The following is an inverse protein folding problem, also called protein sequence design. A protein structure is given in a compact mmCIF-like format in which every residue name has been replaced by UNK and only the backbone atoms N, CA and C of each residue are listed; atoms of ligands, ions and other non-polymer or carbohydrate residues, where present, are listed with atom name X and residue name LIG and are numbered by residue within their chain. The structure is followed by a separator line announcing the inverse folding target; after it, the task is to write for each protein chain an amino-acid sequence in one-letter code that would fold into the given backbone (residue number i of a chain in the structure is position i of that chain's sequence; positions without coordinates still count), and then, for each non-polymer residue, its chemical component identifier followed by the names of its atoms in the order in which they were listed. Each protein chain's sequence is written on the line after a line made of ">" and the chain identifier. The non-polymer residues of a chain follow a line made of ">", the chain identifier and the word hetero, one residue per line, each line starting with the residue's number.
data_IF_130807171259
#
_entry.id   IF_130807171259
#
_cell.length_a   1.000
_cell.length_b   1.000
_cell.length_c   1.000
_cell.angle_alpha   90.00
_cell.angle_beta   90.00
_cell.angle_gamma   90.00
#
_symmetry.space_group_name_H-M   'P 1'
#
loop_
_entity.id
_entity.type
_entity.pdbx_description
1 polymer ?
#
# COMPACT_ATOMS: atom_id res chain seq x y z
N UNK A 1 5.61 18.06 -12.75
CA UNK A 1 5.41 17.52 -13.72
C UNK A 1 5.37 15.88 -13.88
N UNK A 2 6.93 15.43 -13.94
CA UNK A 2 7.05 13.82 -13.90
C UNK A 2 6.10 13.13 -12.82
N UNK A 3 6.81 13.80 -11.55
CA UNK A 3 5.75 12.66 -10.20
C UNK A 3 4.67 13.22 -9.95
N UNK A 4 3.97 14.37 -10.83
CA UNK A 4 2.27 14.58 -10.57
C UNK A 4 1.33 13.45 -11.61
N UNK A 5 2.08 13.43 -12.69
CA UNK A 5 1.76 12.27 -13.31
C UNK A 5 2.21 10.61 -13.32
N UNK A 6 2.82 10.40 -12.35
CA UNK A 6 2.77 9.41 -11.64
C UNK A 6 1.93 9.39 -10.57
N UNK A 7 1.61 9.92 -9.28
CA UNK A 7 1.06 9.93 -8.19
C UNK A 7 -1.01 9.91 -9.12
N UNK A 8 -1.12 10.80 -9.89
CA UNK A 8 -2.04 10.60 -10.86
C UNK A 8 -2.78 9.45 -11.68
N UNK A 9 -1.71 8.84 -12.28
CA UNK A 9 -1.79 7.67 -12.95
C UNK A 9 -1.92 6.86 -12.00
N UNK A 10 -1.39 6.41 -10.56
CA UNK A 10 -1.35 5.33 -9.95
C UNK A 10 -2.68 5.57 -8.73
N UNK A 11 -3.50 6.68 -8.87
CA UNK A 11 -4.52 6.97 -7.96
C UNK A 11 -5.31 6.26 -8.88
N UNK A 12 -5.92 7.00 -10.11
CA UNK A 12 -6.70 6.51 -10.92
C UNK A 12 -6.25 4.30 -11.19
N UNK A 13 -5.45 4.14 -11.31
CA UNK A 13 -5.60 2.71 -11.19
C UNK A 13 -6.23 2.25 -10.19
N UNK A 14 -5.54 2.77 -9.09
CA UNK A 14 -5.85 2.10 -7.54
C UNK A 14 -7.76 2.58 -7.35
N UNK A 15 -8.16 3.59 -7.51
CA UNK A 15 -9.72 4.00 -7.99
C UNK A 15 -10.41 2.60 -8.81
N UNK A 16 -9.77 2.40 -10.07
CA UNK A 16 -10.06 1.64 -10.73
C UNK A 16 -10.48 0.22 -10.67
N UNK A 17 -9.43 -0.50 -9.62
CA UNK A 17 -8.89 -1.91 -9.38
C UNK A 17 -10.00 -1.93 -7.40
N UNK A 18 -10.44 -0.91 -6.97
CA UNK A 18 -11.12 -0.66 -5.96
C UNK A 18 -12.42 -0.62 -6.07
N UNK A 19 -13.01 -0.56 -6.99
CA UNK A 19 -14.38 0.13 -7.40
C UNK A 19 -14.67 1.75 -6.59
N UNK A 20 -13.64 2.63 -7.05
CA UNK A 20 -13.43 4.01 -6.28
C UNK A 20 -14.05 4.04 -4.91
N UNK A 21 -13.46 2.99 -3.77
CA UNK A 21 -13.05 2.65 -2.10
C UNK A 21 -12.73 3.24 -1.96
N UNK A 22 -11.08 3.57 -2.25
CA UNK A 22 -10.04 4.68 -1.28
C UNK A 22 -10.65 5.69 -1.19
N UNK A 23 -10.19 6.32 0.19
CA UNK A 23 -10.31 7.68 0.66
C UNK A 23 -9.14 8.04 0.92
N UNK A 24 -8.39 7.51 1.49
CA UNK A 24 -6.72 7.64 2.34
C UNK A 24 -5.56 7.22 1.68
N UNK A 25 -4.86 8.05 1.39
CA UNK A 25 -3.45 7.44 0.84
C UNK A 25 -2.38 7.68 2.05
N UNK A 26 -1.57 7.02 2.57
CA UNK A 26 -0.38 7.14 3.64
C UNK A 26 1.14 7.07 2.43
N UNK A 27 1.87 8.33 2.36
CA UNK A 27 2.79 8.22 1.64
C UNK A 27 4.12 8.89 2.24
N UNK A 28 4.89 8.37 2.29
CA UNK A 28 7.08 9.40 2.72
C UNK A 28 6.76 10.39 2.33
N UNK A 29 7.61 11.07 2.67
CA UNK A 29 8.07 12.31 2.82
C UNK A 29 8.69 12.91 1.30
N UNK A 30 9.06 12.30 0.67
CA UNK A 30 9.11 12.37 -1.21
C UNK A 30 7.86 12.79 -2.00
N UNK A 31 6.73 12.58 -1.44
CA UNK A 31 5.35 13.13 -1.89
C UNK A 31 4.90 14.41 -1.24
N UNK A 32 5.83 15.14 -1.07
CA UNK A 32 5.56 16.50 0.07
C UNK A 32 5.47 17.38 -1.66
N UNK A 33 4.01 18.22 -1.77
CA UNK A 33 3.94 19.47 -2.27
C UNK A 33 2.49 19.02 -2.34
N UNK A 34 2.19 20.44 -3.42
CA UNK A 34 1.08 20.77 -3.78
C UNK A 34 0.91 19.86 -4.55
N UNK A 35 1.74 19.66 -5.75
CA UNK A 35 1.28 18.64 -7.31
C UNK A 35 0.68 17.53 -6.95
N UNK A 36 1.36 16.58 -6.27
CA UNK A 36 0.90 14.94 -5.59
C UNK A 36 -0.52 14.90 -4.42
N UNK A 37 -0.66 16.11 -4.05
CA UNK A 37 -1.47 16.26 -3.03
C UNK A 37 -2.73 16.42 -3.93
N UNK A 38 -2.73 17.17 -4.82
CA UNK A 38 -4.13 17.75 -5.82
C UNK A 38 -3.92 16.67 -6.35
N UNK A 39 -3.00 15.91 -7.33
CA UNK A 39 -3.21 14.58 -8.39
C UNK A 39 -4.15 13.52 -7.88
N UNK A 40 -4.15 12.89 -6.54
CA UNK A 40 -4.85 12.30 -5.42
C UNK A 40 -5.72 12.62 -5.51
N UNK A 41 -6.29 13.99 -4.69
CA UNK A 41 -7.44 14.85 -4.77
C UNK A 41 -8.00 14.68 -6.01
N UNK A 42 -7.75 14.82 -6.79
CA UNK A 42 -8.53 15.17 -8.06
C UNK A 42 -9.50 13.54 -8.16
N UNK A 43 -8.70 12.16 -8.07
CA UNK A 43 -9.30 11.04 -7.94
C UNK A 43 -9.83 10.66 -6.58
N UNK A 44 -10.02 11.41 -5.39
CA UNK A 44 -10.74 11.39 -4.67
C UNK A 44 -10.29 10.98 -3.59
N UNK A 45 -8.87 11.06 -3.20
CA UNK A 45 -8.16 10.29 -2.37
C UNK A 45 -7.31 11.87 -1.69
N UNK A 46 -7.05 11.58 -0.52
CA UNK A 46 -6.67 12.28 0.77
C UNK A 46 -5.16 11.53 0.53
N UNK A 47 -4.59 12.44 0.98
CA UNK A 47 -2.68 11.80 0.84
C UNK A 47 -1.87 12.37 1.72
N UNK A 48 -2.42 11.60 2.55
CA UNK A 48 -1.58 11.86 4.13
C UNK A 48 0.29 11.47 3.91
N UNK A 49 0.70 12.54 4.09
CA UNK A 49 2.18 12.59 3.95
C UNK A 49 2.84 12.45 5.47
N UNK A 50 2.92 11.38 5.80
CA UNK A 50 3.91 11.46 6.69
C UNK A 50 5.54 11.80 7.02
N UNK A 51 5.21 12.73 8.26
CA UNK A 51 7.09 13.46 8.08
C UNK A 51 7.14 12.53 9.53
N UNK A 52 8.76 12.77 9.47
CA UNK A 52 9.71 12.97 10.72
C UNK A 52 9.37 14.38 11.39
N UNK A 53 8.72 14.57 12.47
CA UNK A 53 8.78 16.43 12.90
C UNK A 53 10.09 16.11 14.15
N UNK A 54 10.65 16.64 13.45
CA UNK A 54 12.12 17.39 13.78
C UNK A 54 12.95 16.24 14.21
N UNK A 55 14.62 17.04 14.33
CA UNK A 55 15.65 16.06 14.26
C UNK A 55 15.47 15.69 15.62
N UNK A 56 14.97 14.37 16.11
CA UNK A 56 14.86 13.94 17.73
C UNK A 56 16.14 12.96 17.41
N UNK A 57 17.33 13.13 18.18
CA UNK A 57 18.48 12.26 18.32
C UNK A 57 18.16 10.92 18.46
N UNK A 58 18.45 9.69 17.61
CA UNK A 58 18.51 8.76 17.68
C UNK A 58 17.43 8.13 16.53
N UNK A 59 16.83 6.36 16.84
CA UNK A 59 15.61 6.36 15.90
C UNK A 59 14.02 6.43 16.27
N UNK A 60 13.16 6.69 15.41
CA UNK A 60 12.09 7.39 15.85
C UNK A 60 11.02 6.57 14.59
N UNK A 61 10.14 5.70 15.45
CA UNK A 61 9.20 5.15 14.83
C UNK A 61 7.80 5.80 14.46
N UNK A 62 7.91 5.93 13.04
CA UNK A 62 6.64 6.82 12.27
C UNK A 62 5.99 5.41 12.06
N UNK A 63 4.18 6.57 12.19
CA UNK A 63 3.60 5.45 12.33
C UNK A 63 3.40 5.00 10.35
N UNK A 64 2.74 3.86 10.66
CA UNK A 64 2.52 2.99 9.69
C UNK A 64 3.64 3.08 8.14
N UNK A 65 4.63 3.52 8.69
CA UNK A 65 5.88 3.32 7.53
C UNK A 65 6.59 1.60 7.12
N UNK A 66 6.36 0.03 8.19
CA UNK A 66 6.40 -0.59 7.38
C UNK A 66 5.54 -1.66 7.15
N UNK A 67 3.94 -0.82 6.91
CA UNK A 67 2.91 -1.83 6.42
C UNK A 67 3.24 -2.61 5.73
N UNK A 68 3.65 -1.66 4.28
CA UNK A 68 3.91 -2.29 2.72
C UNK A 68 4.86 -3.37 3.19
N UNK A 69 6.08 -3.52 4.21
CA UNK A 69 7.20 -4.02 3.85
C UNK A 69 7.08 -5.40 5.13
N UNK A 70 6.34 -5.16 5.91
CA UNK A 70 5.60 -6.36 6.95
C UNK A 70 5.04 -7.28 6.18
N UNK A 71 3.84 -6.30 5.40
CA UNK A 71 2.82 -7.99 4.41
C UNK A 71 3.69 -8.54 3.12
N UNK A 72 5.25 -8.12 3.11
CA UNK A 72 5.59 -8.60 2.36
C UNK A 72 6.68 -9.89 2.73
N UNK A 73 7.26 -9.42 4.03
CA UNK A 73 7.24 -10.05 4.99
C UNK A 73 6.89 -11.47 5.36
N UNK A 74 5.28 -11.16 5.86
CA UNK A 74 4.67 -12.12 6.00
C UNK A 74 4.68 -13.13 4.73
N UNK A 75 4.32 -12.86 3.33
CA UNK A 75 4.48 -13.21 2.03
C UNK A 75 5.51 -14.39 2.22
N UNK A 76 6.99 -13.80 2.47
CA UNK A 76 8.06 -14.40 2.56
C UNK A 76 8.37 -15.71 3.51
N UNK A 77 7.35 -15.46 4.24
CA UNK A 77 7.28 -16.88 5.26
C UNK A 77 6.69 -18.01 4.22
N UNK A 78 5.59 -18.03 3.07
CA UNK A 78 5.29 -18.96 2.29
C UNK A 78 6.16 -19.30 1.63
N UNK A 79 6.79 -20.00 1.59
CA UNK A 79 8.12 -20.95 1.06
C UNK A 79 7.23 -21.66 -0.53
N UNK A 80 5.81 -21.83 -0.05
CA UNK A 80 5.55 -22.50 -1.65
C UNK A 80 5.44 -21.02 -2.75
N UNK A 81 5.73 -20.10 -2.64
CA UNK A 81 5.64 -18.80 -3.60
C UNK A 81 7.52 -18.69 -4.13
N UNK A 82 8.26 -19.20 -2.91
CA UNK A 82 9.88 -18.85 -3.46
C UNK A 82 10.08 -20.14 -4.01
N UNK A 83 9.49 -20.64 -4.06
CA UNK A 83 9.43 -22.16 -5.20
C UNK A 83 8.81 -22.37 -6.44
N UNK A 84 7.34 -21.64 -6.40
CA UNK A 84 6.93 -21.71 -7.26
C UNK A 84 7.25 -20.32 -8.70
N UNK A 85 8.39 -19.77 -8.63
CA UNK A 85 9.39 -19.01 -9.20
C UNK A 85 9.53 -19.97 -10.04
N UNK A 86 9.76 -21.30 -10.32
CA UNK A 86 10.28 -22.32 -11.04
C UNK A 86 8.92 -22.08 -12.42
N UNK A 87 7.59 -22.20 -11.96
CA UNK A 87 6.77 -22.32 -12.92
C UNK A 87 6.09 -21.11 -13.00
N UNK A 88 5.74 -20.81 -14.25
CA UNK A 88 4.82 -19.87 -15.13
C UNK A 88 4.38 -18.83 -14.58
N UNK A 89 4.72 -17.74 -14.63
CA UNK A 89 4.31 -15.99 -13.79
C UNK A 89 3.10 -15.59 -13.46
N UNK A 90 2.70 -16.35 -14.03
CA UNK A 90 0.37 -15.93 -13.64
C UNK A 90 0.63 -17.10 -12.75
N UNK A 91 0.81 -18.09 -12.77
CA UNK A 91 0.07 -19.23 -11.54
C UNK A 91 0.79 -18.24 -10.08
N UNK A 92 1.92 -17.75 -10.27
CA UNK A 92 2.63 -17.51 -9.31
C UNK A 92 2.12 -16.05 -8.74
N UNK A 93 1.50 -15.31 -9.60
CA UNK A 93 0.58 -13.85 -8.95
C UNK A 93 -0.61 -14.37 -8.40
N UNK A 94 -1.43 -15.31 -9.14
CA UNK A 94 -2.22 -16.32 -8.40
C UNK A 94 -2.55 -16.66 -7.05
N UNK A 95 -1.36 -17.41 -6.60
CA UNK A 95 -1.06 -17.80 -5.25
C UNK A 95 -0.77 -16.50 -4.36
N UNK A 96 0.42 -15.43 -5.28
CA UNK A 96 0.33 -14.17 -4.16
C UNK A 96 -1.07 -13.41 -3.80
N UNK A 97 -1.75 -13.17 -4.51
CA UNK A 97 -3.24 -12.96 -4.32
C UNK A 97 -3.95 -13.22 -3.50
N UNK A 98 -4.09 -14.82 -3.52
CA UNK A 98 -4.85 -15.84 -2.31
C UNK A 98 -4.17 -15.61 -0.84
N UNK A 99 -2.55 -15.41 -0.67
CA UNK A 99 -2.10 -15.68 0.49
C UNK A 99 -2.39 -14.30 1.18
N UNK A 100 -2.41 -13.49 0.24
CA UNK A 100 -2.44 -11.95 0.85
C UNK A 100 -4.03 -11.56 1.24
N UNK A 101 -4.74 -12.54 0.31
CA UNK A 101 -6.34 -12.30 1.22
C UNK A 101 -6.05 -12.89 2.54
N UNK A 102 -5.77 -14.25 2.32
CA UNK A 102 -5.73 -14.99 3.84
C UNK A 102 -5.54 -13.78 5.03
N UNK A 103 -3.98 -13.88 4.71
CA UNK A 103 -3.44 -12.94 6.07
C UNK A 103 -4.24 -11.68 5.94
N UNK A 104 -4.75 -10.47 5.00
CA UNK A 104 -5.74 -9.51 5.07
C UNK A 104 -7.22 -9.79 5.75
N UNK A 105 -7.58 -11.45 5.29
CA UNK A 105 -8.99 -11.15 6.62
C UNK A 105 -8.55 -11.73 7.70
N UNK A 106 -7.66 -12.28 8.01
CA UNK A 106 -7.12 -12.35 9.74
C UNK A 106 -7.29 -11.27 10.48
N UNK A 107 -6.47 -10.11 10.06
CA UNK A 107 -6.48 -8.61 10.07
C UNK A 107 -7.58 -7.70 10.32
N UNK A 108 -8.36 -8.11 9.06
CA UNK A 108 -9.77 -7.66 8.90
C UNK A 108 -10.88 -7.66 9.96
N UNK A 109 -11.16 -9.63 10.11
CA UNK A 109 -12.18 -9.87 11.23
C UNK A 109 -12.39 -9.18 12.36
N UNK A 110 -11.26 -8.89 12.97
CA UNK A 110 -12.06 -8.39 14.15
C UNK A 110 -11.97 -6.27 14.21
N UNK A 111 -11.84 -6.24 12.89
CA UNK A 111 -12.30 -4.48 12.53
C UNK A 111 -14.05 -4.54 11.94
N UNK A 112 -14.26 -5.61 10.98
CA UNK A 112 -15.63 -5.75 10.35
C UNK A 112 -16.93 -5.75 11.57
N UNK A 113 -17.90 -4.68 11.19
CA UNK A 113 -19.04 -4.66 12.63
C UNK A 113 -19.63 -6.51 12.54
N UNK A 114 -19.92 -6.88 13.71
CA UNK A 114 -20.97 -7.71 13.91
C UNK A 114 -22.13 -7.22 13.27
N UNK A 115 -22.94 -7.72 11.89
CA UNK A 115 -23.96 -7.40 12.09
C UNK A 115 -25.17 -8.28 13.06
#
# INVERSE_FOLDING_TARGET
>A
EQERAQVAELARQVQQVTGHTVKVAFADQGYTGKEPAQAALDEGIELQVIKLEEAKKGFVLLPRRWVVERSFGWLNRFRRLARDYERLPETLAGLHFVVFAMLMLVHAVPVLPSS
#
